data_IF_709266003753
#
_entry.id   IF_709266003753
#
_cell.length_a   1.000
_cell.length_b   1.000
_cell.length_c   1.000
_cell.angle_alpha   90.00
_cell.angle_beta   90.00
_cell.angle_gamma   90.00
#
_symmetry.space_group_name_H-M   'P 1'
#
loop_
_entity.id
_entity.type
_entity.pdbx_description
1 polymer ?
#
# COMPACT_ATOMS: atom_id res chain seq x y z
N UNK A 1 3.26 9.83 15.48
CA UNK A 1 2.37 10.21 14.89
C UNK A 1 2.63 11.19 13.55
N UNK A 2 2.60 10.75 12.49
CA UNK A 2 2.00 11.29 11.28
C UNK A 2 0.77 11.31 10.32
N UNK A 3 -0.41 11.45 11.58
CA UNK A 3 -1.37 12.36 10.97
C UNK A 3 -1.66 13.33 9.90
N UNK A 4 -2.01 13.36 8.87
CA UNK A 4 -2.32 14.29 7.87
C UNK A 4 -1.21 14.03 7.14
N UNK A 5 -0.15 13.48 6.97
CA UNK A 5 0.99 13.17 5.90
C UNK A 5 0.59 12.58 4.94
N UNK A 6 1.22 12.86 3.69
CA UNK A 6 1.04 11.89 2.59
C UNK A 6 2.13 11.16 2.28
N UNK A 7 2.44 9.67 2.00
CA UNK A 7 3.52 9.56 1.83
C UNK A 7 3.26 7.97 0.60
N UNK A 8 4.37 8.46 0.03
CA UNK A 8 4.41 7.59 -1.47
C UNK A 8 5.40 6.77 -0.65
N UNK A 9 4.38 5.19 -1.30
CA UNK A 9 4.88 4.06 -1.00
C UNK A 9 5.48 3.44 -2.85
N UNK A 10 6.45 3.31 -3.08
CA UNK A 10 6.81 2.83 -4.78
C UNK A 10 8.21 1.47 -4.34
N UNK A 11 6.99 0.47 -4.90
CA UNK A 11 6.91 -1.03 -4.69
C UNK A 11 6.75 -1.40 -3.59
N UNK A 12 5.57 -2.73 -3.86
CA UNK A 12 4.24 -3.33 -2.71
C UNK A 12 4.61 -4.96 -3.16
N UNK A 13 5.10 -5.38 -4.08
CA UNK A 13 5.86 -6.86 -4.38
C UNK A 13 6.99 -7.15 -3.39
N UNK A 14 6.84 -8.27 -3.05
CA UNK A 14 7.71 -8.92 -1.77
C UNK A 14 9.39 -8.89 -2.28
N UNK A 15 9.29 -9.07 -3.59
CA UNK A 15 10.83 -8.81 -4.26
C UNK A 15 10.82 -8.18 -5.30
N UNK A 16 11.86 -7.52 -6.10
CA UNK A 16 11.77 -7.23 -7.60
C UNK A 16 10.99 -7.88 -8.85
N UNK A 17 10.51 -7.82 -9.44
CA UNK A 17 9.98 -8.69 -10.92
C UNK A 17 9.37 -9.58 -10.55
N UNK A 18 8.51 -9.17 -9.55
CA UNK A 18 7.33 -9.84 -9.07
C UNK A 18 5.75 -9.78 -9.03
N UNK A 19 4.21 -10.22 -9.04
CA UNK A 19 3.44 -10.17 -8.76
C UNK A 19 3.02 -10.36 -7.24
N UNK A 20 3.78 -11.29 -6.33
CA UNK A 20 3.96 -11.74 -5.57
C UNK A 20 3.92 -10.65 -4.48
N UNK A 21 3.09 -10.56 -3.30
CA UNK A 21 2.79 -9.99 -2.43
C UNK A 21 2.60 -10.89 -1.18
N UNK A 22 2.93 -11.75 -1.33
CA UNK A 22 2.75 -12.81 -0.16
C UNK A 22 3.40 -12.60 0.77
N UNK A 23 3.46 -12.19 2.26
CA UNK A 23 4.56 -11.88 3.01
C UNK A 23 5.39 -10.90 2.59
N UNK A 24 4.85 -9.82 1.65
CA UNK A 24 5.81 -8.71 1.39
C UNK A 24 5.60 -7.80 2.92
N UNK A 25 6.83 -6.94 3.48
CA UNK A 25 7.11 -6.17 4.07
C UNK A 25 6.70 -4.87 4.06
N UNK A 26 6.40 -4.58 2.74
CA UNK A 26 5.71 -3.29 2.40
C UNK A 26 3.92 -3.39 3.31
N UNK A 27 3.25 -4.40 3.11
CA UNK A 27 2.12 -4.80 4.06
C UNK A 27 1.62 -4.49 5.38
N UNK A 28 2.98 -5.10 6.30
CA UNK A 28 3.06 -4.34 7.75
C UNK A 28 3.58 -2.94 7.81
N UNK A 29 4.40 -2.20 6.86
CA UNK A 29 4.83 -1.01 7.18
C UNK A 29 3.42 -0.03 6.51
N UNK A 30 2.67 0.18 5.65
CA UNK A 30 0.95 0.42 5.33
C UNK A 30 0.48 0.29 6.25
N UNK A 31 0.02 -0.61 6.70
CA UNK A 31 -0.55 -1.03 7.96
C UNK A 31 -0.45 0.15 9.00
N UNK A 32 0.96 -0.61 9.35
CA UNK A 32 1.44 0.89 10.53
C UNK A 32 1.42 2.27 10.35
N UNK A 33 1.33 2.68 8.87
CA UNK A 33 1.51 4.13 8.80
C UNK A 33 0.33 4.64 8.26
N UNK A 34 -0.86 3.57 8.04
CA UNK A 34 -2.27 3.94 8.26
C UNK A 34 -3.36 3.73 10.14
N UNK A 35 -2.36 3.02 10.23
CA UNK A 35 -2.77 2.90 12.09
C UNK A 35 -2.22 4.61 12.63
N UNK A 36 -1.20 5.07 12.18
CA UNK A 36 -0.55 6.26 12.65
C UNK A 36 -1.44 7.53 11.56
N UNK A 37 -2.70 7.65 11.14
CA UNK A 37 -3.55 8.43 10.28
C UNK A 37 -2.66 9.12 9.11
N UNK A 38 -1.53 8.58 8.65
CA UNK A 38 -1.48 8.81 7.42
C UNK A 38 -2.03 7.96 6.17
N UNK A 39 -1.71 9.17 5.11
CA UNK A 39 -2.67 9.23 3.67
C UNK A 39 -1.68 8.18 2.77
N UNK A 40 -1.45 7.05 2.29
CA UNK A 40 -0.80 6.09 1.48
C UNK A 40 -1.09 6.73 0.04
N UNK A 41 0.26 6.75 -1.03
CA UNK A 41 -0.07 6.58 -1.98
C UNK A 41 1.08 5.65 -2.73
N UNK A 42 0.69 4.44 -3.23
CA UNK A 42 0.89 3.48 -3.51
C UNK A 42 0.68 2.84 -4.98
N UNK A 43 2.48 3.26 -5.57
CA UNK A 43 2.83 2.50 -6.65
C UNK A 43 3.59 0.81 -6.90
N UNK A 44 3.33 0.06 -7.59
CA UNK A 44 3.96 -0.91 -7.87
C UNK A 44 3.80 -1.38 -9.54
N UNK A 45 4.61 -1.64 -10.38
CA UNK A 45 4.17 -1.67 -11.44
C UNK A 45 4.01 -3.04 -11.82
N UNK A 46 4.32 -3.89 -10.82
CA UNK A 46 3.66 -5.39 -11.12
C UNK A 46 2.63 -6.04 -10.45
N UNK A 47 2.09 -5.09 -9.73
CA UNK A 47 0.83 -5.82 -8.75
C UNK A 47 -0.07 -5.14 -9.03
N UNK A 48 -1.00 -5.90 -9.33
CA UNK A 48 -2.65 -5.06 -9.57
C UNK A 48 -3.20 -4.06 -8.40
N UNK A 49 -4.44 -3.45 -8.68
CA UNK A 49 -4.57 -2.53 -7.75
C UNK A 49 -5.38 -3.33 -6.55
N UNK A 50 -6.38 -4.10 -7.26
CA UNK A 50 -7.33 -5.09 -6.28
C UNK A 50 -6.61 -6.04 -5.46
N UNK A 51 -5.34 -6.73 -6.01
CA UNK A 51 -4.64 -7.19 -5.13
C UNK A 51 -3.82 -6.43 -3.65
N UNK A 52 -3.34 -5.29 -3.71
CA UNK A 52 -3.04 -4.16 -3.01
C UNK A 52 -3.91 -4.08 -1.91
N UNK A 53 -5.18 -3.72 -2.72
CA UNK A 53 -6.37 -3.26 -1.36
C UNK A 53 -6.84 -5.04 -0.87
N UNK A 54 -6.77 -5.60 -1.37
CA UNK A 54 -7.41 -7.01 -0.68
C UNK A 54 -5.76 -7.34 0.55
N UNK A 55 -4.86 -7.26 0.09
CA UNK A 55 -3.87 -7.59 1.25
C UNK A 55 -3.64 -6.10 2.22
N UNK A 56 -3.96 -4.80 1.91
CA UNK A 56 -4.49 -4.04 2.96
C UNK A 56 -5.63 -4.21 3.59
N UNK A 57 -6.80 -5.28 3.43
CA UNK A 57 -8.42 -5.52 3.64
C UNK A 57 -8.51 -3.99 3.90
N UNK A 58 -8.40 -3.17 2.24
CA UNK A 58 -9.30 -2.36 2.10
C UNK A 58 -9.69 -2.03 0.98
N UNK A 59 -10.66 -0.84 0.26
CA UNK A 59 -11.15 -1.03 -0.92
C UNK A 59 -10.79 0.28 -1.15
N UNK A 60 -11.21 1.01 -2.95
CA UNK A 60 -11.29 2.19 -3.46
C UNK A 60 -11.98 3.35 -2.91
N UNK A 61 -13.05 2.95 -1.76
CA UNK A 61 -13.74 4.26 -1.18
C UNK A 61 -12.81 4.75 0.21
N UNK A 62 -11.72 3.92 0.70
CA UNK A 62 -10.64 4.87 2.09
C UNK A 62 -9.73 5.88 1.39
N UNK A 63 -10.23 6.86 1.98
CA UNK A 63 -9.57 8.00 1.25
C UNK A 63 -8.72 8.40 1.91
N UNK A 64 -7.96 7.26 2.54
CA UNK A 64 -5.98 7.57 2.91
C UNK A 64 -5.68 6.46 2.19
N UNK A 65 -5.82 5.62 1.34
CA UNK A 65 -5.33 4.48 0.17
C UNK A 65 -5.33 4.93 -1.17
N UNK A 66 -4.34 5.12 -1.82
CA UNK A 66 -4.69 5.48 -3.23
C UNK A 66 -3.36 5.13 -3.80
N UNK A 67 -4.32 4.12 -4.95
CA UNK A 67 -3.47 3.23 -5.77
C UNK A 67 -3.05 3.79 -7.43
N UNK A 68 -1.83 4.38 -7.26
CA UNK A 68 -1.27 4.92 -8.21
C UNK A 68 -1.21 4.35 -9.70
N UNK A 69 -1.57 4.06 -10.71
CA UNK A 69 -1.45 3.23 -12.33
C UNK A 69 -0.45 3.92 -13.22
#
# INVERSE_FOLDING_TARGET
TINDKIISILGFAFKKDTNDTRNSPAIDVCKRLLEEKATLLIYDPKVEKGKIYDDLETDEENPNVVICS
#
